data_IF_539060226710
#
_entry.id   IF_539060226710
#
_cell.length_a   1.000
_cell.length_b   1.000
_cell.length_c   1.000
_cell.angle_alpha   90.00
_cell.angle_beta   90.00
_cell.angle_gamma   90.00
#
_symmetry.space_group_name_H-M   'P 1'
#
loop_
_entity.id
_entity.type
_entity.pdbx_description
1 polymer ?
#
# COMPACT_ATOMS: atom_id res chain seq x y z
N UNK A 1 -13.73 -12.29 -1.60
CA UNK A 1 -12.87 -11.48 -0.30
C UNK A 1 -12.49 -10.46 -0.33
N UNK A 2 -12.90 -9.79 1.03
CA UNK A 2 -12.81 -7.90 1.56
C UNK A 2 -11.46 -8.45 1.75
N UNK A 3 -10.70 -7.23 1.19
CA UNK A 3 -9.83 -6.25 0.83
C UNK A 3 -9.86 -5.06 1.81
N UNK A 4 -8.73 -4.89 2.77
CA UNK A 4 -9.03 -4.04 4.40
C UNK A 4 -7.37 -3.10 4.51
N UNK A 5 -7.73 -2.34 3.95
CA UNK A 5 -6.25 -1.50 4.19
C UNK A 5 -6.28 -0.48 5.33
N UNK A 6 -5.86 -0.57 6.77
CA UNK A 6 -6.08 0.15 8.08
C UNK A 6 -4.84 1.34 7.83
N UNK A 7 -5.28 2.89 7.64
CA UNK A 7 -4.26 3.71 7.97
C UNK A 7 -4.41 4.23 9.32
N UNK A 8 -3.08 4.14 10.05
CA UNK A 8 -3.17 4.44 11.91
C UNK A 8 -2.24 5.73 11.40
N UNK A 9 -2.84 6.68 11.89
CA UNK A 9 -1.87 7.88 12.79
C UNK A 9 -0.83 7.14 13.81
N UNK A 10 0.36 7.24 13.82
CA UNK A 10 1.20 6.90 14.58
C UNK A 10 2.03 7.72 15.35
N UNK A 11 1.88 9.25 14.88
CA UNK A 11 2.59 10.63 15.35
C UNK A 11 1.87 11.66 14.81
N UNK A 12 2.36 12.68 14.69
CA UNK A 12 1.69 13.93 13.85
C UNK A 12 2.34 14.45 12.36
N UNK A 13 3.80 13.76 12.25
CA UNK A 13 3.79 13.83 10.67
C UNK A 13 3.77 12.08 10.08
N UNK A 14 3.41 10.87 10.64
CA UNK A 14 3.44 9.71 10.75
C UNK A 14 2.17 9.33 11.20
N UNK A 15 2.02 7.94 9.92
CA UNK A 15 1.25 6.87 9.72
C UNK A 15 1.84 5.52 9.16
N UNK A 16 1.05 4.51 9.75
CA UNK A 16 1.25 3.29 9.23
C UNK A 16 0.25 2.82 8.17
N UNK A 17 0.53 1.48 7.45
CA UNK A 17 -0.34 0.68 6.90
C UNK A 17 -0.78 -0.22 7.40
N UNK A 18 -1.86 -1.05 7.44
CA UNK A 18 -1.43 -2.33 7.40
C UNK A 18 -2.89 -3.19 6.43
N UNK A 19 -2.49 -4.40 6.25
CA UNK A 19 -3.36 -5.28 4.84
C UNK A 19 -4.16 -6.13 5.83
N UNK A 20 -5.22 -6.50 5.81
CA UNK A 20 -5.98 -7.81 5.56
C UNK A 20 -6.86 -8.24 4.40
N UNK A 21 -6.79 -9.48 4.58
CA UNK A 21 -7.53 -10.03 3.88
C UNK A 21 -8.47 -11.04 4.71
N UNK A 22 -9.66 -11.29 4.33
CA UNK A 22 -10.66 -11.94 4.44
C UNK A 22 -10.99 -12.54 3.25
N UNK A 23 -11.32 -13.86 3.48
CA UNK A 23 -12.16 -14.72 2.20
C UNK A 23 -13.13 -15.80 3.09
N UNK A 24 -14.40 -16.13 2.42
CA UNK A 24 -15.74 -15.58 2.99
C UNK A 24 -15.92 -16.96 1.99
N UNK A 25 -16.91 -17.61 3.22
CA UNK A 25 -17.14 -19.14 2.38
C UNK A 25 -17.89 -19.44 1.13
N UNK A 26 -18.82 -18.00 0.51
CA UNK A 26 -19.14 -17.74 -0.29
C UNK A 26 -18.53 -16.72 -1.39
N UNK A 27 -19.12 -16.56 -2.24
CA UNK A 27 -18.34 -16.11 -3.25
C UNK A 27 -18.68 -14.26 -3.61
N UNK A 28 -19.84 -14.35 -3.25
CA UNK A 28 -21.00 -12.95 -2.70
C UNK A 28 -20.15 -12.19 -1.68
N UNK A 29 -18.83 -12.67 -0.92
CA UNK A 29 -18.62 -12.49 0.75
C UNK A 29 -19.08 -12.47 1.65
N UNK A 30 -20.34 -13.38 1.51
CA UNK A 30 -21.18 -13.80 2.53
C UNK A 30 -20.60 -15.09 3.23
N UNK A 31 -21.80 -15.39 4.27
CA UNK A 31 -21.04 -16.70 5.10
C UNK A 31 -20.00 -15.96 5.51
N UNK A 32 -19.73 -17.73 6.54
CA UNK A 32 -18.31 -17.12 7.34
C UNK A 32 -16.81 -16.76 6.78
N UNK A 33 -16.01 -16.40 7.43
CA UNK A 33 -14.49 -16.28 7.33
C UNK A 33 -13.90 -17.83 7.36
N UNK A 34 -13.96 -17.95 5.69
CA UNK A 34 -12.48 -19.15 5.79
C UNK A 34 -11.32 -19.24 5.79
N UNK A 35 -11.11 -18.19 5.98
CA UNK A 35 -9.60 -17.90 5.45
C UNK A 35 -9.07 -16.31 6.07
N UNK A 36 -8.05 -15.90 6.78
CA UNK A 36 -7.40 -14.28 6.97
C UNK A 36 -6.12 -14.17 6.90
N UNK A 37 -5.91 -13.71 5.83
CA UNK A 37 -4.78 -13.38 5.51
C UNK A 37 -4.20 -11.60 6.00
N UNK A 38 -2.79 -11.50 6.51
CA UNK A 38 -1.69 -10.71 6.76
C UNK A 38 -0.73 -10.58 6.83
N UNK A 39 0.35 -9.64 6.92
CA UNK A 39 1.95 -9.24 7.12
C UNK A 39 2.03 -9.71 8.95
N UNK A 40 1.15 -9.38 9.85
CA UNK A 40 1.05 -9.81 10.93
C UNK A 40 1.65 -8.43 11.56
N UNK A 41 2.04 -7.20 11.21
CA UNK A 41 2.83 -6.06 11.43
C UNK A 41 2.00 -5.25 10.32
N UNK A 42 1.97 -3.77 10.53
CA UNK A 42 1.94 -2.66 9.57
C UNK A 42 2.87 -2.92 8.31
N UNK A 43 2.41 -2.53 7.27
CA UNK A 43 2.93 -3.19 6.16
C UNK A 43 4.12 -2.09 5.30
N UNK A 44 3.73 -1.06 5.98
CA UNK A 44 4.02 0.11 5.61
C UNK A 44 4.20 1.15 6.46
N UNK A 45 5.55 2.05 6.88
CA UNK A 45 5.36 3.16 7.64
C UNK A 45 5.66 4.86 6.60
N UNK A 46 4.93 5.17 6.78
CA UNK A 46 5.13 6.81 6.16
C UNK A 46 5.64 7.66 6.81
N UNK A 47 6.53 8.49 6.51
CA UNK A 47 6.98 9.98 7.37
C UNK A 47 7.20 10.91 6.31
N UNK A 48 6.39 12.26 7.02
CA UNK A 48 6.25 13.25 6.24
C UNK A 48 7.26 13.93 6.85
N UNK A 49 8.33 14.86 5.99
CA UNK A 49 9.33 15.90 6.56
C UNK A 49 8.83 17.16 6.72
N UNK A 50 8.78 18.57 6.92
CA UNK A 50 8.96 19.41 6.82
C UNK A 50 8.68 19.68 5.13
N UNK A 51 7.43 20.93 5.03
CA UNK A 51 7.62 21.23 3.50
C UNK A 51 9.08 21.91 3.35
N UNK A 52 9.48 22.17 2.01
CA UNK A 52 10.06 22.96 1.40
C UNK A 52 9.69 22.99 0.04
N UNK A 53 10.60 24.63 -0.65
CA UNK A 53 10.26 24.83 -2.07
C UNK A 53 10.88 23.78 -2.57
N UNK A 54 10.31 23.19 -3.59
CA UNK A 54 10.46 22.38 -5.31
C UNK A 54 9.83 22.80 -6.16
N UNK A 55 11.14 22.32 -7.38
CA UNK A 55 10.17 22.68 -8.61
C UNK A 55 9.51 21.50 -8.74
N UNK A 56 8.25 21.69 -9.63
CA UNK A 56 7.12 20.30 -9.42
C UNK A 56 7.01 21.04 -11.40
N UNK A 57 7.18 19.83 -11.83
CA UNK A 57 6.80 19.58 -13.22
C UNK A 57 5.57 18.89 -13.30
N UNK A 58 4.06 19.79 -13.52
CA UNK A 58 2.85 19.31 -13.80
C UNK A 58 2.94 18.08 -15.09
N UNK A 59 1.87 17.71 -15.02
CA UNK A 59 1.11 17.21 -15.97
C UNK A 59 1.03 17.61 -17.23
N UNK A 60 0.26 18.98 -17.83
CA UNK A 60 0.90 19.70 -18.74
C UNK A 60 2.70 19.95 -19.10
N UNK A 61 3.80 19.27 -18.91
CA UNK A 61 5.11 20.05 -18.51
C UNK A 61 5.55 21.16 -18.22
N UNK A 62 4.52 22.17 -17.70
CA UNK A 62 4.68 23.26 -17.24
C UNK A 62 5.77 22.96 -15.78
N UNK A 63 6.76 23.64 -15.58
CA UNK A 63 7.54 23.55 -14.18
C UNK A 63 7.06 25.12 -13.50
N UNK A 64 6.53 24.62 -11.88
CA UNK A 64 6.16 25.69 -11.23
C UNK A 64 7.26 25.67 -9.45
N UNK A 65 7.45 26.64 -8.59
CA UNK A 65 8.28 26.68 -7.89
C UNK A 65 6.96 26.47 -6.78
N UNK A 66 7.06 25.61 -5.48
CA UNK A 66 6.18 25.63 -4.76
C UNK A 66 6.59 24.78 -3.54
N UNK A 67 6.16 25.14 -1.96
CA UNK A 67 6.04 24.42 -0.91
C UNK A 67 5.33 22.86 -1.17
N UNK A 68 6.46 21.96 -0.92
CA UNK A 68 5.70 20.17 -1.00
C UNK A 68 5.92 20.15 0.21
N UNK A 69 5.21 18.90 0.96
CA UNK A 69 5.40 17.88 1.57
C UNK A 69 6.32 16.88 1.78
N UNK A 70 7.25 16.59 1.53
CA UNK A 70 8.14 15.40 1.06
C UNK A 70 7.71 14.31 1.94
N UNK A 71 7.93 12.52 1.40
CA UNK A 71 7.25 12.04 2.69
C UNK A 71 8.36 10.71 2.11
N UNK A 72 8.33 9.62 2.95
CA UNK A 72 9.58 8.81 2.92
C UNK A 72 8.96 7.39 3.25
N UNK A 73 8.52 6.30 2.48
CA UNK A 73 7.80 5.28 2.70
C UNK A 73 8.68 4.39 2.77
N UNK A 74 8.17 3.42 3.66
CA UNK A 74 9.03 2.55 4.09
C UNK A 74 8.59 0.78 4.41
N UNK A 75 8.74 0.40 3.49
CA UNK A 75 7.78 -1.55 3.40
C UNK A 75 8.48 -2.20 4.69
N UNK A 76 7.56 -2.90 5.63
CA UNK A 76 8.51 -3.96 6.61
C UNK A 76 8.88 -4.87 5.90
N UNK A 77 9.88 -5.27 6.77
CA UNK A 77 10.33 -7.03 5.86
C UNK A 77 9.41 -8.28 6.85
N UNK A 78 8.37 -8.63 5.88
CA UNK A 78 7.31 -9.40 6.71
C UNK A 78 7.53 -10.21 5.57
N UNK A 79 7.01 -11.56 5.79
CA UNK A 79 6.07 -12.78 5.25
C UNK A 79 4.54 -12.89 5.26
N UNK A 80 3.98 -12.69 4.03
CA UNK A 80 2.67 -13.00 4.36
C UNK A 80 2.01 -14.31 4.79
N UNK A 81 1.20 -14.15 5.82
CA UNK A 81 0.73 -15.42 6.66
C UNK A 81 -0.66 -15.38 6.25
N UNK A 82 -1.24 -16.70 6.38
CA UNK A 82 -2.74 -16.88 5.81
C UNK A 82 -3.21 -18.05 6.44
N UNK A 83 -4.66 -18.25 6.97
CA UNK A 83 -4.97 -19.24 8.13
C UNK A 83 -6.51 -19.13 7.84
N UNK A 84 -6.80 -20.46 8.64
CA UNK A 84 -8.39 -20.64 8.16
C UNK A 84 -8.92 -21.74 7.63
N UNK A 85 -10.01 -22.10 8.42
CA UNK A 85 -10.63 -23.60 7.63
C UNK A 85 -10.81 -24.05 6.12
N UNK A 86 -10.96 -22.62 5.74
CA UNK A 86 -10.63 -23.25 4.11
C UNK A 86 -8.82 -23.14 3.82
N UNK A 87 -8.28 -23.00 3.86
CA UNK A 87 -6.75 -22.67 3.89
C UNK A 87 -6.02 -24.02 3.28
N UNK A 88 -5.61 -24.59 2.29
CA UNK A 88 -5.23 -25.64 1.66
C UNK A 88 -4.00 -25.55 1.41
N UNK A 89 -2.71 -26.19 1.32
CA UNK A 89 -2.10 -26.10 1.19
C UNK A 89 -0.69 -25.07 1.11
N UNK A 90 -0.75 -24.56 2.37
CA UNK A 90 0.06 -23.37 2.13
C UNK A 90 1.28 -23.10 2.22
N UNK A 91 2.01 -23.19 1.08
CA UNK A 91 3.38 -23.20 0.87
C UNK A 91 3.95 -21.58 0.51
N UNK A 92 5.59 -21.87 1.06
CA UNK A 92 6.43 -20.80 0.65
C UNK A 92 7.22 -20.84 -0.67
N UNK A 93 6.76 -20.06 -1.78
CA UNK A 93 8.01 -20.71 -2.83
C UNK A 93 9.11 -19.48 -2.60
N UNK A 94 10.40 -19.32 -2.53
CA UNK A 94 11.12 -18.21 -2.48
C UNK A 94 10.67 -17.63 -0.98
N UNK A 95 10.12 -16.12 -1.49
CA UNK A 95 9.91 -15.54 -0.23
C UNK A 95 8.17 -14.94 -0.46
N UNK A 96 7.43 -15.62 -1.68
CA UNK A 96 6.08 -15.57 -2.01
C UNK A 96 5.18 -16.75 -1.29
N UNK A 97 4.14 -16.40 -0.77
CA UNK A 97 3.39 -17.11 -0.17
C UNK A 97 2.14 -17.48 -1.31
N UNK A 98 2.39 -18.86 -1.32
CA UNK A 98 0.97 -19.59 -2.07
C UNK A 98 0.05 -20.53 -0.91
N UNK A 99 -1.54 -20.23 -1.31
CA UNK A 99 -2.05 -20.63 -0.49
C UNK A 99 -3.22 -20.95 -1.14
N UNK A 100 -4.02 -22.16 -1.71
CA UNK A 100 -5.42 -22.27 -1.95
C UNK A 100 -6.26 -22.17 -1.04
N UNK A 101 -7.44 -21.31 -1.08
CA UNK A 101 -9.06 -21.06 -0.11
C UNK A 101 -9.83 -21.60 -0.79
N UNK A 102 -10.02 -22.86 -0.31
CA UNK A 102 -11.30 -23.49 -0.90
C UNK A 102 -12.78 -22.79 -0.09
N UNK A 103 -13.81 -23.03 -1.17
CA UNK A 103 -15.09 -22.40 -0.86
C UNK A 103 -16.15 -23.66 -0.68
N UNK A 104 -17.42 -23.56 0.36
CA UNK A 104 -18.38 -24.77 0.56
C UNK A 104 -18.92 -24.93 -0.47
N UNK A 105 -19.31 -24.24 -1.86
CA UNK A 105 -19.64 -24.63 -3.13
C UNK A 105 -18.53 -25.51 -3.89
N UNK A 106 -17.41 -25.67 -3.39
CA UNK A 106 -16.09 -26.74 -4.07
C UNK A 106 -15.49 -25.70 -4.94
N UNK A 107 -16.07 -24.74 -4.83
CA UNK A 107 -14.95 -23.39 -5.84
C UNK A 107 -13.29 -23.28 -4.67
N UNK A 108 -12.81 -22.58 -5.64
CA UNK A 108 -11.53 -22.09 -5.16
C UNK A 108 -10.96 -20.76 -5.27
N UNK A 109 -9.84 -20.03 -4.52
CA UNK A 109 -9.09 -19.55 -4.93
C UNK A 109 -7.76 -19.55 -4.53
N UNK A 110 -6.78 -19.25 -5.44
CA UNK A 110 -5.57 -19.08 -5.12
C UNK A 110 -4.73 -17.66 -4.57
N UNK A 111 -4.19 -17.88 -3.50
CA UNK A 111 -3.57 -16.71 -2.92
C UNK A 111 -2.39 -16.70 -3.34
N UNK A 112 -1.78 -15.85 -4.14
CA UNK A 112 -0.08 -15.38 -4.27
C UNK A 112 0.01 -14.14 -3.16
N UNK A 113 0.92 -14.22 -2.45
CA UNK A 113 1.47 -12.88 -2.03
C UNK A 113 2.80 -12.97 -1.77
N UNK A 114 3.60 -11.83 -2.38
CA UNK A 114 5.00 -11.77 -2.21
C UNK A 114 5.52 -11.30 -0.54
N UNK A 115 6.83 -11.52 0.01
CA UNK A 115 6.97 -10.83 1.46
C UNK A 115 7.15 -9.04 1.16
N UNK A 116 6.76 -8.53 2.02
CA UNK A 116 7.82 -6.96 2.38
C UNK A 116 8.88 -7.18 2.25
N UNK A 117 10.28 -6.48 1.92
CA UNK A 117 11.28 -6.75 1.22
C UNK A 117 12.15 -5.27 2.12
N UNK A 118 11.77 -4.68 2.97
CA UNK A 118 11.97 -2.99 3.49
C UNK A 118 12.10 -2.07 2.43
N UNK A 119 11.52 -2.38 1.61
CA UNK A 119 12.43 -1.35 0.16
C UNK A 119 11.44 0.36 0.35
N UNK A 120 12.10 1.36 0.84
CA UNK A 120 11.89 2.30 0.95
C UNK A 120 11.08 3.50 -0.32
N UNK A 121 10.47 3.73 -0.50
CA UNK A 121 10.57 4.98 -1.93
C UNK A 121 10.02 6.31 -1.20
N UNK A 122 10.27 7.24 -1.88
CA UNK A 122 9.95 8.59 -1.75
C UNK A 122 9.25 9.60 -2.62
N UNK A 123 8.21 10.34 -1.96
CA UNK A 123 7.36 10.95 -2.61
C UNK A 123 6.61 12.65 -2.17
N UNK A 124 6.03 13.22 -2.76
CA UNK A 124 5.42 14.50 -1.95
C UNK A 124 3.85 14.90 -2.32
N UNK A 125 3.45 15.37 -1.07
CA UNK A 125 2.45 15.98 -1.49
C UNK A 125 2.06 17.10 -1.88
N UNK A 126 1.86 17.54 -2.93
CA UNK A 126 0.79 19.54 -3.10
C UNK A 126 -0.61 19.34 -3.36
N UNK A 127 -1.24 20.31 -2.33
CA UNK A 127 -2.47 20.96 -2.57
C UNK A 127 -2.32 22.11 -3.44
N UNK A 128 -3.12 22.05 -4.51
CA UNK A 128 -3.27 23.14 -5.00
C UNK A 128 -4.47 23.11 -5.95
N UNK A 129 -5.36 24.23 -5.81
CA UNK A 129 -6.41 24.90 -6.45
C UNK A 129 -7.57 23.79 -5.81
N UNK A 130 -7.64 23.34 -4.36
CA UNK A 130 -8.38 22.42 -3.86
C UNK A 130 -8.41 20.48 -4.47
N UNK A 131 -7.14 20.55 -5.09
CA UNK A 131 -6.63 19.24 -5.79
C UNK A 131 -5.41 18.58 -4.98
N UNK A 132 -5.21 17.65 -4.70
CA UNK A 132 -4.21 16.71 -3.84
C UNK A 132 -3.45 16.08 -4.97
N UNK A 133 -2.05 16.50 -5.22
CA UNK A 133 -1.08 16.06 -6.09
C UNK A 133 -0.05 14.91 -5.22
N UNK A 134 -0.17 13.62 -6.36
CA UNK A 134 0.91 12.74 -5.34
C UNK A 134 1.93 13.10 -6.40
N UNK A 135 3.29 13.04 -5.97
CA UNK A 135 4.65 13.82 -6.65
C UNK A 135 5.91 12.67 -6.73
N UNK A 136 6.59 12.46 -7.45
CA UNK A 136 6.90 11.47 -7.65
C UNK A 136 8.66 12.25 -7.77
N UNK A 137 9.97 12.14 -6.76
CA UNK A 137 11.43 12.85 -7.51
C UNK A 137 11.51 12.27 -8.90
N UNK A 138 12.22 13.34 -8.98
CA UNK A 138 13.17 13.55 -10.26
C UNK A 138 14.08 13.00 -9.95
N UNK A 139 15.24 12.24 -10.84
CA UNK A 139 16.23 11.07 -10.43
C UNK A 139 17.21 11.79 -11.16
N UNK A 140 18.07 12.56 -10.27
CA UNK A 140 19.53 13.36 -10.59
C UNK A 140 19.08 15.01 -9.96
N UNK A 141 17.39 14.96 -9.95
CA UNK A 141 17.36 16.71 -9.27
C UNK A 141 16.98 16.51 -7.83
N UNK A 142 17.95 17.84 -7.30
CA UNK A 142 17.69 18.13 -6.25
C UNK A 142 16.10 18.75 -5.79
N UNK A 143 15.75 18.22 -4.73
CA UNK A 143 13.96 18.98 -4.63
C UNK A 143 13.18 19.14 -5.81
N UNK A 144 13.46 18.52 -6.67
CA UNK A 144 12.22 18.50 -7.80
C UNK A 144 11.47 17.31 -8.18
N UNK A 145 10.33 17.37 -8.14
CA UNK A 145 9.51 16.37 -8.45
C UNK A 145 8.56 16.44 -9.60
N UNK A 146 7.69 15.70 -10.03
CA UNK A 146 7.07 15.46 -11.20
C UNK A 146 5.37 15.02 -10.66
N UNK A 147 4.38 15.49 -11.16
CA UNK A 147 3.30 14.90 -10.54
C UNK A 147 2.83 13.51 -11.33
N UNK A 148 2.62 12.36 -9.95
CA UNK A 148 2.40 11.14 -10.68
C UNK A 148 0.80 11.23 -10.86
N UNK A 149 -0.01 11.46 -9.97
CA UNK A 149 -1.66 11.08 -9.78
C UNK A 149 -2.24 12.45 -9.01
N UNK A 150 -3.40 12.69 -9.27
CA UNK A 150 -4.01 13.74 -9.09
C UNK A 150 -5.57 13.09 -8.42
N UNK A 151 -5.80 13.56 -7.72
CA UNK A 151 -7.21 13.40 -6.32
C UNK A 151 -7.73 14.04 -6.74
N UNK A 152 -8.89 14.07 -7.42
CA UNK A 152 -9.58 15.51 -7.27
C UNK A 152 -11.15 14.97 -7.05
N UNK A 153 -11.88 15.39 -6.01
CA UNK A 153 -13.03 15.11 -5.11
C UNK A 153 -14.53 15.39 -6.09
#
# INVERSE_FOLDING_TARGET
>A
MRFTKTFIATGSTTFSVATKEEYFDNADCTGAVVATGSYGVPDENVQYAPALAASVTLLTGENITVDVNPATSKYAVATFGITGSGVKSPQLVGTTMYARVEYADGGYVIVERPALNGQTTSGALLLRNDELLALVPIAGFTNSFKVLHRYVQ
#
